data_IF_427052440614
#
_entry.id   IF_427052440614
#
_cell.length_a   1.000
_cell.length_b   1.000
_cell.length_c   1.000
_cell.angle_alpha   90.00
_cell.angle_beta   90.00
_cell.angle_gamma   90.00
#
_symmetry.space_group_name_H-M   'P 1'
#
loop_
_entity.id
_entity.type
_entity.pdbx_description
1 polymer ?
#
# COMPACT_ATOMS: atom_id res chain seq x y z
N UNK A 1 -14.16 -7.44 -44.56
CA UNK A 1 -14.59 -7.19 -43.53
C UNK A 1 -16.01 -7.25 -43.51
N UNK A 2 -16.71 -6.62 -44.04
CA UNK A 2 -18.70 -6.39 -43.97
C UNK A 2 -18.86 -7.76 -44.25
N UNK A 3 -18.54 -9.00 -44.74
CA UNK A 3 -18.95 -10.25 -44.68
C UNK A 3 -18.31 -11.44 -43.85
N UNK A 4 -17.60 -10.91 -42.71
CA UNK A 4 -17.33 -11.96 -41.55
C UNK A 4 -18.31 -11.36 -40.50
N UNK A 5 -18.90 -10.68 -40.36
CA UNK A 5 -19.83 -10.19 -39.28
C UNK A 5 -21.19 -10.90 -39.06
N UNK A 6 -21.65 -11.23 -40.41
CA UNK A 6 -23.02 -11.67 -40.61
C UNK A 6 -23.12 -13.51 -40.36
N UNK A 7 -22.19 -14.22 -40.56
CA UNK A 7 -22.11 -15.78 -39.89
C UNK A 7 -22.27 -15.88 -38.81
N UNK A 8 -21.10 -14.94 -38.04
CA UNK A 8 -20.92 -15.09 -36.66
C UNK A 8 -22.94 -14.76 -35.78
N UNK A 9 -23.62 -13.97 -36.17
CA UNK A 9 -24.58 -13.86 -35.82
C UNK A 9 -25.90 -14.77 -35.27
N UNK A 10 -25.53 -16.27 -36.32
CA UNK A 10 -26.56 -16.87 -37.09
C UNK A 10 -26.22 -18.13 -36.02
N UNK A 11 -24.57 -18.05 -34.93
CA UNK A 11 -24.66 -19.50 -34.61
C UNK A 11 -24.88 -19.28 -33.04
N UNK A 12 -25.66 -17.60 -32.52
CA UNK A 12 -25.84 -18.01 -31.30
C UNK A 12 -27.58 -17.96 -30.89
N UNK A 13 -28.52 -18.20 -32.10
CA UNK A 13 -29.84 -18.64 -31.52
C UNK A 13 -29.92 -19.68 -31.11
N UNK A 14 -29.39 -21.06 -30.86
CA UNK A 14 -29.55 -22.66 -30.44
C UNK A 14 -28.74 -22.86 -29.92
N UNK A 15 -28.74 -23.32 -28.21
CA UNK A 15 -28.11 -24.00 -27.30
C UNK A 15 -26.90 -23.89 -26.46
N UNK A 16 -27.62 -24.00 -25.10
CA UNK A 16 -26.40 -23.39 -23.94
C UNK A 16 -25.61 -24.74 -24.11
N UNK A 17 -24.05 -24.79 -24.50
CA UNK A 17 -22.80 -26.11 -23.92
C UNK A 17 -21.99 -25.15 -24.29
N UNK A 18 -21.24 -25.12 -23.59
CA UNK A 18 -20.18 -24.16 -23.07
C UNK A 18 -19.13 -24.84 -24.44
N UNK A 19 -18.61 -24.00 -25.26
CA UNK A 19 -17.55 -24.12 -26.26
C UNK A 19 -16.47 -23.26 -26.17
N UNK A 20 -15.16 -23.67 -26.20
CA UNK A 20 -13.99 -22.87 -25.87
C UNK A 20 -13.84 -22.86 -27.60
N UNK A 21 -13.57 -21.54 -27.66
CA UNK A 21 -13.44 -21.06 -29.46
C UNK A 21 -11.86 -20.76 -29.49
N UNK A 22 -10.94 -21.30 -29.69
CA UNK A 22 -9.56 -20.91 -30.33
C UNK A 22 -9.77 -20.26 -31.62
N UNK A 23 -8.99 -18.86 -31.16
CA UNK A 23 -8.75 -18.13 -32.46
C UNK A 23 -7.16 -17.63 -32.71
N UNK A 24 -6.88 -18.10 -34.04
CA UNK A 24 -4.96 -18.55 -34.46
C UNK A 24 -5.30 -17.03 -35.23
N UNK A 25 -4.65 -16.39 -34.71
CA UNK A 25 -3.72 -14.97 -35.25
C UNK A 25 -2.26 -15.44 -36.03
N UNK A 26 -1.51 -16.12 -37.05
CA UNK A 26 -0.27 -16.71 -37.30
C UNK A 26 0.37 -15.61 -38.13
N UNK A 27 0.95 -14.28 -37.41
CA UNK A 27 2.11 -14.23 -37.82
C UNK A 27 3.10 -13.33 -36.84
N UNK A 28 2.98 -13.56 -35.50
CA UNK A 28 4.63 -13.89 -34.74
C UNK A 28 3.86 -14.89 -33.52
N UNK A 29 4.66 -15.71 -33.29
CA UNK A 29 4.42 -17.43 -32.63
C UNK A 29 3.91 -16.98 -31.30
N UNK A 30 2.73 -16.56 -30.75
CA UNK A 30 1.85 -16.39 -29.59
C UNK A 30 0.66 -17.22 -29.52
N UNK A 31 0.91 -17.88 -28.76
CA UNK A 31 -0.59 -19.22 -28.31
C UNK A 31 -0.86 -18.56 -27.52
N UNK A 32 -2.07 -18.30 -27.76
CA UNK A 32 -3.43 -17.51 -26.27
C UNK A 32 -4.34 -18.79 -25.86
N UNK A 33 -4.06 -19.03 -24.70
CA UNK A 33 -5.38 -20.21 -24.00
C UNK A 33 -6.32 -19.04 -23.13
N UNK A 34 -7.54 -19.36 -23.16
CA UNK A 34 -8.25 -18.42 -22.64
C UNK A 34 -9.03 -19.71 -21.62
N UNK A 35 -8.76 -19.95 -20.37
CA UNK A 35 -9.72 -20.58 -19.55
C UNK A 35 -11.29 -19.84 -18.68
N UNK A 36 -12.23 -20.08 -19.18
CA UNK A 36 -13.56 -20.15 -18.62
C UNK A 36 -14.30 -18.86 -18.31
N UNK A 37 -15.08 -18.30 -18.89
CA UNK A 37 -15.75 -17.26 -18.72
C UNK A 37 -16.80 -17.77 -17.88
N UNK A 38 -17.43 -17.09 -16.33
CA UNK A 38 -18.95 -16.88 -16.17
C UNK A 38 -19.35 -15.85 -16.19
N UNK A 39 -20.55 -16.08 -16.44
CA UNK A 39 -21.94 -14.94 -16.75
C UNK A 39 -22.37 -15.15 -15.16
N UNK A 40 -22.70 -14.18 -14.66
CA UNK A 40 -23.32 -13.12 -13.44
C UNK A 40 -23.86 -11.93 -14.03
N UNK A 41 -25.36 -12.14 -14.09
CA UNK A 41 -26.09 -10.53 -14.02
C UNK A 41 -25.82 -9.66 -14.94
N UNK A 42 -25.87 -10.21 -16.21
CA UNK A 42 -25.45 -9.44 -17.54
C UNK A 42 -24.50 -8.23 -17.20
N UNK A 43 -23.93 -8.60 -17.04
CA UNK A 43 -22.58 -7.35 -17.04
C UNK A 43 -21.62 -8.54 -17.14
N UNK A 44 -20.76 -8.57 -18.86
CA UNK A 44 -19.53 -9.32 -18.84
C UNK A 44 -18.66 -8.37 -18.26
N UNK A 45 -17.64 -8.79 -17.41
CA UNK A 45 -16.89 -8.30 -17.10
C UNK A 45 -15.90 -9.56 -17.05
N UNK A 46 -14.73 -9.09 -18.03
CA UNK A 46 -13.88 -10.00 -18.38
C UNK A 46 -12.83 -9.86 -17.50
N UNK A 47 -12.15 -11.06 -16.46
CA UNK A 47 -11.19 -10.84 -16.13
C UNK A 47 -10.17 -11.95 -17.06
N UNK A 48 -9.27 -11.02 -16.99
CA UNK A 48 -7.96 -11.31 -17.96
C UNK A 48 -7.07 -12.36 -17.08
N UNK A 49 -7.24 -13.60 -17.16
CA UNK A 49 -6.15 -14.11 -16.33
C UNK A 49 -4.56 -13.36 -16.66
N UNK A 50 -3.78 -13.82 -15.82
CA UNK A 50 -2.40 -13.04 -15.95
C UNK A 50 -1.48 -13.04 -17.43
N UNK A 51 -1.29 -11.70 -18.26
CA UNK A 51 -0.62 -13.05 -19.60
C UNK A 51 1.05 -12.29 -19.08
N UNK A 52 1.04 -14.10 -18.92
CA UNK A 52 2.80 -13.96 -18.47
C UNK A 52 3.63 -13.87 -19.95
N UNK A 53 3.87 -12.97 -20.55
CA UNK A 53 5.12 -13.06 -22.19
C UNK A 53 6.25 -13.80 -21.47
N UNK A 54 6.43 -14.82 -21.97
CA UNK A 54 7.68 -15.28 -22.33
C UNK A 54 8.25 -14.62 -23.06
N UNK A 55 8.94 -13.72 -23.75
CA UNK A 55 10.61 -13.69 -24.29
C UNK A 55 11.63 -14.34 -24.18
N UNK A 56 11.36 -15.38 -25.35
CA UNK A 56 12.42 -16.47 -25.06
C UNK A 56 13.70 -16.07 -26.18
N UNK A 57 14.86 -15.10 -25.39
CA UNK A 57 16.21 -14.81 -25.54
C UNK A 57 16.68 -16.00 -25.37
N UNK A 58 18.37 -16.58 -26.14
CA UNK A 58 18.83 -17.85 -25.44
C UNK A 58 19.93 -17.27 -24.49
N UNK A 59 19.60 -16.79 -24.13
CA UNK A 59 20.82 -16.28 -22.91
C UNK A 59 20.41 -15.26 -21.85
N UNK A 60 19.82 -15.69 -20.52
CA UNK A 60 19.70 -14.99 -19.31
C UNK A 60 18.35 -14.95 -19.44
N UNK A 61 17.27 -15.74 -19.16
CA UNK A 61 15.41 -15.46 -18.85
C UNK A 61 16.08 -14.73 -17.10
N UNK A 62 15.74 -13.40 -16.83
CA UNK A 62 15.33 -13.04 -15.71
C UNK A 62 14.11 -12.73 -16.02
N UNK A 63 12.95 -13.60 -15.09
CA UNK A 63 11.70 -13.46 -14.78
C UNK A 63 11.43 -12.43 -14.00
N UNK A 64 10.86 -11.69 -14.65
CA UNK A 64 10.60 -10.08 -14.10
C UNK A 64 9.15 -10.25 -13.76
N UNK A 65 8.77 -10.83 -12.51
CA UNK A 65 7.32 -11.18 -12.63
C UNK A 65 6.72 -9.85 -11.67
N UNK A 66 6.17 -8.48 -12.36
CA UNK A 66 5.35 -7.97 -12.25
C UNK A 66 4.14 -8.29 -11.82
N UNK A 67 3.98 -8.27 -10.17
CA UNK A 67 2.60 -8.57 -9.34
C UNK A 67 2.45 -6.89 -9.75
N UNK A 68 0.60 -7.15 -10.19
CA UNK A 68 -0.24 -6.12 -9.67
C UNK A 68 -0.47 -6.16 -8.74
N UNK A 69 -0.84 -4.42 -7.80
CA UNK A 69 -0.92 -4.69 -6.49
C UNK A 69 -2.25 -4.48 -6.74
N UNK A 70 -3.11 -5.71 -5.67
CA UNK A 70 -4.32 -5.38 -5.06
C UNK A 70 -5.20 -4.35 -4.39
N UNK A 71 -6.50 -4.20 -4.68
CA UNK A 71 -7.38 -3.04 -4.43
C UNK A 71 -8.55 -3.84 -3.70
N UNK A 72 -8.15 -4.10 -2.45
CA UNK A 72 -9.48 -4.62 -1.52
C UNK A 72 -10.84 -3.17 -1.45
N UNK A 73 -11.44 -3.83 -1.73
CA UNK A 73 -12.88 -2.38 -1.91
C UNK A 73 -14.18 -2.67 -1.98
N UNK A 74 -14.25 -4.33 -1.05
CA UNK A 74 -15.81 -5.10 -0.68
C UNK A 74 -15.51 -5.47 0.79
N UNK A 75 -14.49 -5.12 1.13
CA UNK A 75 -14.60 -4.73 3.32
C UNK A 75 -14.47 -3.00 3.28
N UNK A 76 -15.48 -2.77 4.03
CA UNK A 76 -15.65 -1.18 3.99
C UNK A 76 -15.02 -0.48 5.78
N UNK A 77 -14.72 0.60 5.77
CA UNK A 77 -14.03 1.47 6.69
C UNK A 77 -13.62 2.96 6.45
N UNK A 78 -13.38 3.64 7.38
CA UNK A 78 -13.42 5.36 7.50
C UNK A 78 -12.31 5.40 7.85
N UNK A 79 -11.53 6.68 7.33
CA UNK A 79 -11.08 7.65 7.66
C UNK A 79 -11.48 8.76 8.16
N UNK A 80 -10.88 10.01 8.96
CA UNK A 80 -11.35 11.44 8.80
C UNK A 80 -10.08 11.88 8.14
N UNK A 81 -10.38 12.89 7.78
CA UNK A 81 -9.49 14.00 6.19
C UNK A 81 -10.25 15.17 6.26
N UNK A 82 -9.35 16.29 7.00
CA UNK A 82 -10.06 17.52 7.11
C UNK A 82 -9.69 18.83 5.99
N UNK A 83 -8.99 17.73 4.86
CA UNK A 83 -8.46 18.84 3.63
C UNK A 83 -8.39 17.94 2.47
N UNK A 84 -8.91 17.90 1.48
CA UNK A 84 -9.66 17.62 0.20
C UNK A 84 -10.61 16.34 0.67
N UNK A 85 -10.97 15.39 -0.36
CA UNK A 85 -11.94 14.28 -0.52
C UNK A 85 -10.59 13.14 -1.36
N UNK A 86 -10.70 11.83 -0.27
CA UNK A 86 -10.14 10.68 -0.64
C UNK A 86 -11.09 10.65 -1.82
N UNK A 87 -10.58 9.75 -2.81
CA UNK A 87 -11.68 9.00 -4.10
C UNK A 87 -12.64 7.99 -4.15
N UNK A 88 -13.38 8.44 -2.67
CA UNK A 88 -14.71 7.93 -1.94
C UNK A 88 -14.65 6.32 -1.65
N UNK A 89 -13.34 5.89 -1.89
CA UNK A 89 -12.61 4.44 -1.77
C UNK A 89 -12.17 4.14 -0.82
N UNK A 90 -12.60 3.84 0.32
CA UNK A 90 -11.00 3.46 1.28
C UNK A 90 -10.67 2.10 0.67
N UNK A 91 -9.47 2.09 0.44
CA UNK A 91 -8.81 1.03 -0.27
C UNK A 91 -7.72 0.32 0.43
N UNK A 92 -8.24 -0.92 0.80
CA UNK A 92 -6.60 -1.94 1.09
C UNK A 92 -5.58 -2.46 -0.22
N UNK A 93 -4.66 -1.97 0.04
CA UNK A 93 -3.46 -1.92 -1.15
C UNK A 93 -2.51 -3.23 -0.39
N UNK A 94 -2.29 -4.42 -1.44
CA UNK A 94 -1.06 -5.18 -0.80
C UNK A 94 -0.21 -5.41 -2.18
N UNK A 95 0.79 -6.19 -1.91
CA UNK A 95 1.77 -6.26 -2.75
C UNK A 95 2.95 -7.29 -2.05
N UNK A 96 3.27 -8.31 -3.33
CA UNK A 96 4.12 -9.63 -2.57
C UNK A 96 3.49 -10.60 -1.90
N UNK A 97 2.02 -10.09 -1.43
CA UNK A 97 1.55 -11.11 -0.46
C UNK A 97 0.68 -12.03 -1.24
N UNK A 98 0.58 -12.48 -2.58
CA UNK A 98 -0.86 -12.97 -3.47
C UNK A 98 -1.68 -12.43 -3.33
N UNK A 99 -2.68 -12.70 -3.94
CA UNK A 99 -4.29 -12.28 -4.84
C UNK A 99 -5.52 -12.17 -3.15
N UNK A 100 -4.88 -11.23 -1.89
CA UNK A 100 -5.71 -11.50 -1.09
C UNK A 100 -6.93 -10.74 -1.17
N UNK A 101 -7.33 -10.66 -2.66
CA UNK A 101 -8.58 -9.66 -2.45
C UNK A 101 -9.93 -11.52 -2.42
N UNK A 102 -9.21 -12.00 -2.89
CA UNK A 102 -10.24 -13.53 -3.39
C UNK A 102 -10.79 -13.99 -2.52
N UNK A 103 -10.55 -14.64 -1.23
CA UNK A 103 -11.47 -15.16 -0.24
C UNK A 103 -11.74 -14.61 0.77
N UNK A 104 -12.72 -15.20 1.28
CA UNK A 104 -12.98 -14.94 3.17
C UNK A 104 -12.31 -15.72 3.63
N UNK A 105 -11.91 -15.67 4.84
CA UNK A 105 -10.62 -16.59 5.61
C UNK A 105 -11.80 -16.92 6.51
N UNK A 106 -11.45 -18.51 6.04
CA UNK A 106 -12.17 -18.99 7.51
C UNK A 106 -12.17 -19.37 9.00
N UNK A 107 -11.28 -18.46 9.32
CA UNK A 107 -10.40 -18.65 10.70
C UNK A 107 -9.91 -17.17 10.91
N UNK A 108 -9.86 -16.53 12.27
CA UNK A 108 -10.25 -15.37 12.93
C UNK A 108 -8.80 -14.43 12.91
N UNK A 109 -9.06 -13.49 11.87
CA UNK A 109 -8.25 -12.95 11.70
C UNK A 109 -7.62 -11.80 12.95
N UNK A 110 -8.52 -11.94 14.14
CA UNK A 110 -8.67 -11.03 15.27
C UNK A 110 -7.42 -12.07 16.05
N UNK A 111 -7.23 -12.97 15.84
CA UNK A 111 -6.51 -13.70 16.67
C UNK A 111 -4.75 -13.14 16.52
N UNK A 112 -4.18 -12.70 15.21
CA UNK A 112 -3.07 -12.32 15.35
C UNK A 112 -3.26 -10.34 15.22
N UNK A 113 -3.87 -9.94 14.74
CA UNK A 113 -4.12 -8.17 14.79
C UNK A 113 -4.76 -7.85 16.12
N UNK A 114 -5.39 -8.78 17.58
CA UNK A 114 -6.39 -8.30 18.44
C UNK A 114 -7.13 -7.65 17.87
N UNK A 115 -7.71 -7.38 16.79
CA UNK A 115 -8.89 -6.33 16.07
C UNK A 115 -10.35 -7.96 15.62
N UNK A 116 -11.04 -7.47 16.43
CA UNK A 116 -12.38 -8.62 16.12
C UNK A 116 -13.70 -7.65 15.75
N UNK A 117 -14.14 -7.72 14.29
CA UNK A 117 -14.82 -6.85 13.79
C UNK A 117 -16.12 -7.45 14.53
N UNK A 118 -17.66 -7.70 14.54
CA UNK A 118 -18.97 -7.41 15.18
C UNK A 118 -19.22 -7.73 13.89
N UNK A 119 -19.07 -7.82 12.68
CA UNK A 119 -20.07 -8.05 11.59
C UNK A 119 -19.28 -9.50 11.19
N UNK A 120 -19.96 -10.22 10.54
CA UNK A 120 -19.67 -11.42 9.16
C UNK A 120 -18.34 -11.28 8.73
N UNK A 121 -17.54 -12.46 9.19
CA UNK A 121 -16.12 -12.42 7.96
C UNK A 121 -16.51 -11.75 6.78
N UNK A 122 -17.37 -12.17 6.25
CA UNK A 122 -18.04 -12.13 4.59
C UNK A 122 -17.76 -10.68 4.39
N UNK A 123 -18.32 -9.87 5.55
CA UNK A 123 -17.92 -8.54 5.19
C UNK A 123 -16.90 -7.87 5.73
N UNK A 124 -16.03 -8.21 6.65
CA UNK A 124 -15.11 -7.61 7.08
C UNK A 124 -13.71 -7.94 7.10
N UNK A 125 -13.32 -9.22 6.32
CA UNK A 125 -12.45 -10.02 6.29
C UNK A 125 -11.71 -10.64 4.83
N UNK A 126 -10.37 -10.75 4.31
CA UNK A 126 -10.28 -10.89 2.87
C UNK A 126 -9.15 -11.71 2.90
N UNK A 127 -8.37 -12.73 2.36
CA UNK A 127 -7.19 -12.87 2.68
C UNK A 127 -6.78 -14.29 1.67
N UNK A 128 -5.45 -14.36 1.22
CA UNK A 128 -5.08 -15.99 0.16
C UNK A 128 -6.03 -16.70 0.17
N UNK A 129 -5.98 -16.95 -1.11
CA UNK A 129 -6.43 -18.71 -1.98
C UNK A 129 -6.76 -19.58 -1.08
N UNK A 130 -5.44 -20.21 -0.46
CA UNK A 130 -5.27 -21.08 0.54
C UNK A 130 -5.62 -20.77 1.82
N UNK A 131 -5.92 -19.89 2.55
CA UNK A 131 -6.78 -19.55 3.58
C UNK A 131 -6.60 -20.42 4.83
N UNK A 132 -4.82 -20.91 5.21
CA UNK A 132 -4.88 -21.75 6.41
C UNK A 132 -4.36 -20.53 7.07
N UNK A 133 -5.07 -21.24 8.62
CA UNK A 133 -4.54 -20.57 9.66
C UNK A 133 -3.09 -19.71 9.76
N UNK A 134 -3.98 -18.53 10.37
CA UNK A 134 -2.54 -17.63 10.37
C UNK A 134 -1.83 -17.46 8.90
N UNK A 135 -2.61 -17.50 7.43
CA UNK A 135 -2.25 -16.55 6.46
C UNK A 135 -1.92 -15.69 6.15
N UNK A 136 -1.97 -14.57 5.17
CA UNK A 136 -1.67 -12.95 5.03
C UNK A 136 -2.93 -12.58 4.83
N UNK A 137 -3.53 -12.29 5.90
CA UNK A 137 -4.82 -12.02 5.74
C UNK A 137 -5.25 -10.38 6.50
N UNK A 138 -6.60 -9.40 5.83
CA UNK A 138 -6.71 -8.65 6.55
C UNK A 138 -8.35 -7.92 6.53
N UNK A 139 -8.64 -7.31 7.65
CA UNK A 139 -10.03 -6.99 8.35
C UNK A 139 -9.99 -5.31 8.30
N UNK A 140 -11.69 -4.66 8.03
CA UNK A 140 -12.06 -3.69 8.48
C UNK A 140 -13.33 -3.61 8.94
N UNK A 141 -13.73 -2.83 9.79
CA UNK A 141 -14.79 -2.84 10.31
C UNK A 141 -15.18 -0.96 11.08
N UNK A 142 -15.60 -0.14 10.36
CA UNK A 142 -15.91 1.45 11.26
C UNK A 142 -14.42 1.93 10.89
N UNK A 143 -13.82 2.88 11.92
CA UNK A 143 -12.53 3.39 11.60
C UNK A 143 -11.29 2.28 11.98
N UNK A 144 -11.51 1.28 12.48
CA UNK A 144 -10.53 0.00 12.69
C UNK A 144 -10.20 -1.05 11.37
N UNK A 145 -8.76 -0.77 11.49
CA UNK A 145 -8.09 -1.72 10.31
C UNK A 145 -7.35 -2.82 11.33
N UNK A 146 -7.49 -3.57 10.54
CA UNK A 146 -6.45 -5.38 10.58
C UNK A 146 -5.98 -5.49 9.89
N UNK A 147 -4.30 -6.01 9.84
CA UNK A 147 -3.57 -6.47 8.89
C UNK A 147 -2.24 -7.19 9.90
N UNK A 148 -2.63 -8.52 9.03
CA UNK A 148 -1.60 -9.77 9.23
C UNK A 148 -0.94 -10.15 8.10
N UNK A 149 0.52 -10.06 7.89
CA UNK A 149 1.28 -10.65 7.03
C UNK A 149 2.07 -11.54 7.36
N UNK A 150 2.33 -12.35 6.43
CA UNK A 150 2.76 -13.70 6.15
C UNK A 150 3.53 -14.31 4.86
N UNK A 151 5.17 -14.14 5.14
CA UNK A 151 5.78 -14.64 4.04
C UNK A 151 6.29 -16.19 4.49
N UNK A 152 5.70 -16.97 2.92
CA UNK A 152 6.18 -18.34 3.40
C UNK A 152 7.38 -18.82 2.79
N UNK A 153 8.49 -19.75 3.62
CA UNK A 153 10.22 -19.80 3.38
C UNK A 153 10.55 -19.60 1.45
N UNK A 154 9.09 -20.40 0.76
CA UNK A 154 9.15 -20.49 -0.54
C UNK A 154 8.97 -19.49 -1.20
N UNK A 155 8.08 -18.39 -1.26
CA UNK A 155 7.77 -17.35 -1.46
C UNK A 155 9.34 -16.83 -1.72
N UNK A 156 9.69 -17.07 -3.29
CA UNK A 156 11.25 -16.39 -3.65
C UNK A 156 10.88 -15.44 -4.89
N UNK A 157 9.95 -14.87 -5.13
CA UNK A 157 9.13 -14.12 -6.29
C UNK A 157 10.28 -12.50 -5.85
N UNK A 158 9.41 -12.02 -4.81
CA UNK A 158 9.56 -10.48 -4.28
C UNK A 158 9.56 -10.95 -2.80
N UNK A 159 11.39 -10.48 -2.23
CA UNK A 159 11.51 -9.98 -1.10
C UNK A 159 10.54 -9.53 -0.42
N UNK A 160 9.64 -8.11 -1.01
CA UNK A 160 9.09 -7.04 -0.37
C UNK A 160 7.35 -7.12 -0.22
N UNK A 161 7.05 -7.66 0.96
CA UNK A 161 5.30 -7.87 1.27
C UNK A 161 5.03 -6.74 1.79
N UNK A 162 3.91 -6.25 1.41
CA UNK A 162 2.89 -5.53 1.93
C UNK A 162 1.60 -5.40 1.90
N UNK A 163 0.95 -4.72 2.92
CA UNK A 163 -0.58 -4.60 3.24
C UNK A 163 -0.96 -3.19 3.84
N UNK A 164 -1.61 -2.41 2.94
CA UNK A 164 -1.70 -0.86 3.61
C UNK A 164 -3.40 -0.60 3.51
N UNK A 165 -3.67 0.42 4.30
CA UNK A 165 -4.89 0.92 3.86
C UNK A 165 -4.55 2.19 3.67
N UNK A 166 -4.92 2.55 2.63
CA UNK A 166 -4.63 3.29 1.27
C UNK A 166 -5.44 4.05 0.69
N UNK A 167 -4.79 5.70 0.59
CA UNK A 167 -6.26 6.50 -0.04
C UNK A 167 -5.24 7.85 -0.61
N UNK A 168 -5.50 7.28 -2.19
CA UNK A 168 -5.87 8.51 -3.22
C UNK A 168 -6.55 9.50 -3.01
N UNK A 169 -5.56 10.78 -3.70
CA UNK A 169 -6.22 11.89 -3.74
C UNK A 169 -6.45 12.53 -5.52
N UNK A 170 -8.02 12.99 -5.27
CA UNK A 170 -8.05 13.13 -6.90
C UNK A 170 -7.51 14.81 -6.96
N UNK A 171 -8.33 15.65 -5.83
CA UNK A 171 -8.32 17.11 -5.59
C UNK A 171 -6.88 18.18 -5.76
N UNK A 172 -5.80 17.08 -5.62
CA UNK A 172 -4.74 17.54 -5.47
C UNK A 172 -4.45 18.90 -3.95
N UNK A 173 -4.81 18.03 -3.11
CA UNK A 173 -4.87 19.10 -1.78
C UNK A 173 -3.69 19.60 -1.38
N UNK A 174 -3.09 20.06 -1.02
CA UNK A 174 -2.37 21.59 -0.26
C UNK A 174 -2.36 21.13 1.22
N UNK A 175 -1.03 19.96 1.66
CA UNK A 175 -0.88 19.46 3.33
C UNK A 175 -1.09 20.61 4.00
N UNK A 176 -0.10 21.71 4.09
CA UNK A 176 0.29 23.04 4.81
C UNK A 176 -0.87 24.23 4.57
N UNK A 177 -1.84 23.89 4.05
CA UNK A 177 -2.76 25.17 3.75
C UNK A 177 -2.25 26.27 3.73
N UNK A 178 -3.18 27.60 4.07
CA UNK A 178 -2.83 29.33 3.97
C UNK A 178 -2.70 29.61 5.35
N UNK A 179 -1.74 30.42 5.64
CA UNK A 179 -2.03 30.95 7.43
C UNK A 179 -0.17 31.19 7.60
N UNK A 180 -0.01 32.04 9.13
CA UNK A 180 0.76 31.79 9.91
C UNK A 180 1.11 30.59 10.30
N UNK A 181 2.71 30.24 10.07
CA UNK A 181 3.43 29.24 10.48
C UNK A 181 2.37 27.77 10.09
N UNK A 182 2.18 27.40 9.18
CA UNK A 182 1.38 26.35 8.72
C UNK A 182 1.99 25.00 9.00
N UNK A 183 1.37 23.82 9.73
CA UNK A 183 2.36 22.89 9.93
C UNK A 183 0.69 21.40 9.33
N UNK A 184 1.35 20.68 8.49
CA UNK A 184 0.59 19.82 7.96
C UNK A 184 0.93 18.32 9.63
N UNK A 185 -0.11 17.66 9.85
CA UNK A 185 -0.39 16.76 10.91
C UNK A 185 -0.72 15.80 10.68
N UNK A 186 -0.34 14.54 10.69
CA UNK A 186 -0.68 13.55 10.87
C UNK A 186 -0.80 12.45 12.24
N UNK A 187 -2.08 11.75 12.71
CA UNK A 187 -1.99 11.34 13.55
C UNK A 187 -2.92 9.79 13.74
N UNK A 188 -3.30 8.75 14.80
CA UNK A 188 -3.69 8.14 14.61
C UNK A 188 -3.26 6.99 16.25
N UNK A 189 -3.94 6.06 16.22
CA UNK A 189 -3.30 4.68 17.68
C UNK A 189 -3.53 3.56 16.48
N UNK A 190 -2.10 2.84 16.99
CA UNK A 190 -1.30 1.70 16.45
C UNK A 190 -1.78 0.64 17.06
N UNK A 191 -1.81 -0.31 16.88
CA UNK A 191 -0.85 -1.97 17.68
C UNK A 191 -0.27 -2.46 16.88
N UNK A 192 1.22 -3.29 17.01
CA UNK A 192 1.78 -4.28 16.65
C UNK A 192 2.08 -5.53 17.72
N UNK A 193 1.13 -6.21 17.30
CA UNK A 193 0.86 -7.17 18.34
C UNK A 193 1.75 -8.64 18.54
N UNK A 194 1.88 -8.70 16.98
CA UNK A 194 2.78 -9.83 16.30
C UNK A 194 3.90 -9.32 15.43
N UNK A 195 5.23 -10.00 15.48
CA UNK A 195 6.53 -9.35 14.84
C UNK A 195 7.13 -11.30 15.06
N UNK A 196 7.51 -11.48 13.99
CA UNK A 196 8.47 -12.52 13.97
C UNK A 196 8.97 -12.57 12.93
N UNK A 197 10.33 -12.72 13.28
CA UNK A 197 11.15 -13.03 12.01
C UNK A 197 12.83 -13.91 11.35
N UNK A 198 12.97 -14.59 10.38
CA UNK A 198 14.35 -15.41 10.96
C UNK A 198 15.20 -14.50 9.70
N UNK A 199 16.29 -14.98 10.28
CA UNK A 199 18.05 -14.86 9.03
C UNK A 199 17.91 -13.17 8.76
N UNK A 200 18.02 -12.79 7.59
CA UNK A 200 17.63 -11.64 6.87
C UNK A 200 16.09 -11.09 6.27
N UNK A 201 15.05 -11.30 7.13
CA UNK A 201 13.92 -10.79 6.87
C UNK A 201 14.05 -9.51 8.35
N UNK A 202 13.03 -8.90 8.02
CA UNK A 202 12.50 -7.67 8.75
C UNK A 202 11.06 -6.93 8.53
N UNK A 203 10.70 -6.50 9.56
CA UNK A 203 9.26 -6.23 10.08
C UNK A 203 9.52 -4.63 10.01
N UNK A 204 8.29 -4.17 9.26
CA UNK A 204 8.35 -2.57 9.63
C UNK A 204 6.61 -2.35 9.52
N UNK A 205 6.17 -1.73 10.61
CA UNK A 205 4.95 -0.58 10.18
C UNK A 205 5.41 0.76 10.33
N UNK A 206 4.94 1.58 9.22
CA UNK A 206 4.60 2.39 8.99
C UNK A 206 3.76 3.60 7.90
N UNK A 207 3.92 4.86 7.64
CA UNK A 207 3.25 5.65 7.54
C UNK A 207 3.63 5.76 5.99
N UNK A 208 3.16 5.75 4.65
CA UNK A 208 3.96 6.35 3.85
C UNK A 208 2.89 7.38 3.53
N UNK A 209 3.80 8.60 2.68
CA UNK A 209 3.18 9.51 2.17
C UNK A 209 3.61 10.07 1.05
N UNK A 210 3.17 10.15 -0.27
CA UNK A 210 3.46 10.56 -1.40
C UNK A 210 2.90 12.03 -1.85
N UNK A 211 3.78 12.64 -1.97
CA UNK A 211 3.66 14.32 -1.82
C UNK A 211 4.58 14.60 -3.98
N UNK A 212 3.74 14.96 -4.77
CA UNK A 212 4.04 15.72 -5.90
C UNK A 212 4.30 16.76 -5.98
N UNK A 213 5.75 17.20 -6.19
CA UNK A 213 6.12 18.90 -6.35
C UNK A 213 4.84 19.24 -8.10
N UNK A 214 4.60 20.28 -7.82
CA UNK A 214 3.25 20.32 -8.81
C UNK A 214 4.29 21.48 -10.27
N UNK A 215 5.47 22.10 -9.70
CA UNK A 215 6.36 23.03 -10.62
C UNK A 215 6.95 21.93 -11.23
N UNK A 216 7.47 20.46 -10.90
CA UNK A 216 8.92 19.60 -12.05
C UNK A 216 8.10 18.24 -11.82
N UNK A 217 6.95 17.94 -11.45
CA UNK A 217 6.11 16.57 -11.47
C UNK A 217 6.81 15.49 -10.98
N UNK A 218 8.03 15.95 -10.02
CA UNK A 218 8.72 15.20 -9.29
C UNK A 218 8.07 14.24 -8.68
N UNK A 219 7.89 13.04 -7.79
CA UNK A 219 7.38 12.92 -6.89
C UNK A 219 8.48 12.74 -5.77
N UNK A 220 7.84 12.54 -4.32
CA UNK A 220 8.84 12.72 -3.24
C UNK A 220 8.17 11.63 -2.23
N UNK A 221 8.99 10.48 -1.53
CA UNK A 221 8.04 9.79 -0.06
C UNK A 221 8.51 10.30 0.94
N UNK A 222 7.49 9.97 2.22
CA UNK A 222 7.64 10.56 3.75
C UNK A 222 7.24 9.08 4.44
N UNK A 223 7.90 8.58 4.70
CA UNK A 223 7.92 7.28 5.43
C UNK A 223 8.41 7.22 7.10
N UNK A 224 7.60 7.69 8.09
CA UNK A 224 7.34 7.59 9.34
C UNK A 224 7.19 6.58 9.39
N UNK A 225 8.28 5.75 10.18
CA UNK A 225 8.01 4.25 10.51
C UNK A 225 7.82 4.08 12.26
N UNK A 226 6.88 3.48 12.96
CA UNK A 226 6.50 3.58 13.88
C UNK A 226 7.08 2.34 14.63
N UNK A 227 7.02 1.18 13.70
CA UNK A 227 7.52 -0.19 14.13
C UNK A 227 8.82 -0.82 13.49
N UNK A 228 10.06 -1.25 13.67
CA UNK A 228 10.92 -2.07 12.65
C UNK A 228 11.66 -2.69 13.53
N UNK A 229 12.20 -3.76 13.15
CA UNK A 229 12.21 -5.40 13.91
C UNK A 229 13.99 -5.12 14.12
N UNK A 230 14.46 -3.68 13.49
CA UNK A 230 15.95 -3.37 13.59
C UNK A 230 15.94 -2.40 14.34
N UNK A 231 16.69 -2.63 15.68
CA UNK A 231 16.42 -1.42 17.14
C UNK A 231 17.65 -0.34 16.23
N UNK A 232 19.07 -1.04 15.65
CA UNK A 232 20.10 -0.39 14.80
C UNK A 232 19.65 0.79 14.23
N UNK A 233 18.81 0.13 13.21
CA UNK A 233 18.24 1.22 11.89
C UNK A 233 17.31 2.45 12.49
N UNK A 234 16.40 2.17 14.26
CA UNK A 234 15.74 3.15 14.59
C UNK A 234 16.63 4.55 15.07
N UNK A 235 17.89 4.13 15.51
CA UNK A 235 18.45 4.62 16.39
C UNK A 235 19.21 5.70 14.94
N UNK A 236 19.69 5.28 13.88
CA UNK A 236 19.88 6.01 13.01
C UNK A 236 19.32 7.64 12.60
N UNK A 237 17.88 7.37 12.97
CA UNK A 237 16.85 8.90 12.96
C UNK A 237 16.67 8.64 11.20
N UNK A 238 17.16 9.65 10.30
CA UNK A 238 16.81 10.28 9.34
C UNK A 238 17.13 9.00 8.30
N UNK A 239 16.68 8.82 6.92
CA UNK A 239 17.52 8.69 6.54
C UNK A 239 17.04 8.88 4.99
N UNK A 240 17.82 9.25 3.98
CA UNK A 240 17.34 9.70 2.62
C UNK A 240 17.64 9.07 1.58
N UNK A 241 17.05 7.98 1.21
CA UNK A 241 17.27 6.62 0.20
C UNK A 241 16.90 7.50 -1.50
N UNK A 242 17.58 6.88 -2.62
CA UNK A 242 16.29 6.87 -3.91
C UNK A 242 15.84 5.69 -3.85
N UNK A 243 14.66 5.66 -4.39
CA UNK A 243 13.47 4.30 -4.86
C UNK A 243 14.43 3.50 -5.70
N UNK A 244 14.23 2.31 -5.73
CA UNK A 244 15.95 2.17 -6.83
C UNK A 244 15.05 1.96 -8.18
N UNK A 245 13.88 1.89 -8.59
CA UNK A 245 12.77 1.60 -9.82
C UNK A 245 12.61 2.85 -9.81
N UNK A 246 12.14 4.10 -9.54
CA UNK A 246 11.73 5.19 -9.85
C UNK A 246 12.48 6.48 -9.71
N UNK A 247 13.75 6.03 -9.33
CA UNK A 247 14.98 6.90 -8.74
C UNK A 247 13.80 7.96 -7.59
N UNK A 248 12.28 7.87 -7.26
CA UNK A 248 12.18 9.22 -6.62
C UNK A 248 12.56 9.07 -4.58
N UNK A 249 12.98 9.89 -4.66
CA UNK A 249 13.23 10.26 -3.02
C UNK A 249 12.42 9.76 -1.96
N UNK A 250 13.02 9.26 -1.17
CA UNK A 250 12.43 8.64 0.28
C UNK A 250 12.83 9.15 1.02
N UNK A 251 12.25 9.86 2.43
CA UNK A 251 12.72 9.93 3.61
C UNK A 251 11.84 8.85 4.12
N UNK A 252 13.11 8.10 4.97
CA UNK A 252 12.68 6.94 6.17
C UNK A 252 12.68 7.81 7.48
N UNK A 253 12.72 7.80 8.21
CA UNK A 253 12.52 8.35 9.83
C UNK A 253 11.53 7.70 10.22
N UNK A 254 12.18 8.24 12.13
CA UNK A 254 11.49 7.23 13.05
C UNK A 254 10.99 8.52 14.11
N UNK A 255 10.58 8.56 14.82
CA UNK A 255 9.43 9.85 15.73
C UNK A 255 10.66 10.55 16.32
N UNK A 256 11.44 9.78 17.15
CA UNK A 256 12.08 10.09 18.27
C UNK A 256 13.56 10.51 17.57
N UNK A 257 14.16 10.55 16.39
CA UNK A 257 15.34 10.89 16.03
C UNK A 257 15.57 11.13 15.09
N UNK A 258 13.91 12.01 14.16
CA UNK A 258 14.29 12.88 13.10
C UNK A 258 14.26 14.32 13.41
N UNK A 259 14.98 15.14 12.44
CA UNK A 259 14.78 16.24 12.41
C UNK A 259 14.04 17.01 11.52
N UNK A 260 13.54 15.90 10.46
CA UNK A 260 12.17 16.65 9.56
C UNK A 260 11.02 16.78 10.40
N UNK A 261 10.38 15.73 11.13
CA UNK A 261 9.64 15.71 12.17
C UNK A 261 9.20 16.25 12.76
N UNK A 262 8.09 16.82 13.90
CA UNK A 262 7.90 16.59 15.32
C UNK A 262 6.74 16.24 15.81
N UNK A 263 7.05 15.20 17.05
CA UNK A 263 5.95 14.56 17.49
C UNK A 263 5.27 15.45 18.16
N UNK A 264 3.95 15.32 18.19
CA UNK A 264 2.54 16.00 18.59
C UNK A 264 2.47 15.58 20.72
N UNK A 265 2.24 16.23 21.19
CA UNK A 265 2.38 15.76 22.54
C UNK A 265 1.56 14.68 22.60
N UNK A 266 2.57 13.48 23.86
CA UNK A 266 2.20 12.72 24.47
C UNK A 266 2.18 11.44 23.31
N UNK A 267 2.57 11.41 21.80
CA UNK A 267 3.07 10.67 20.87
C UNK A 267 3.93 9.60 21.08
N UNK A 268 3.59 8.48 21.14
CA UNK A 268 4.39 7.07 20.89
C UNK A 268 5.94 7.24 20.21
N UNK A 269 6.70 6.90 20.83
CA UNK A 269 7.90 6.76 20.06
C UNK A 269 8.28 5.57 19.40
N UNK A 270 9.13 5.05 18.15
CA UNK A 270 9.27 4.41 17.16
C UNK A 270 9.42 3.45 18.40
N UNK A 271 9.99 1.75 17.94
CA UNK A 271 10.28 1.00 18.74
C UNK A 271 10.66 -0.82 17.90
N UNK A 272 11.33 -0.99 18.11
CA UNK A 272 11.87 -2.55 17.72
C UNK A 272 11.10 -3.86 18.04
N UNK A 273 10.24 -3.33 19.12
CA UNK A 273 9.44 -4.39 20.15
C UNK A 273 7.62 -4.09 19.98
N UNK A 274 7.07 -5.29 19.44
CA UNK A 274 5.74 -5.25 19.11
C UNK A 274 5.32 -5.24 20.52
N UNK A 275 3.98 -4.17 20.39
CA UNK A 275 3.29 -4.16 21.53
C UNK A 275 1.86 -4.34 21.23
N UNK A 276 0.92 -4.85 22.12
CA UNK A 276 -0.71 -5.33 21.81
C UNK A 276 -1.53 -4.43 22.30
N UNK A 277 -1.24 -3.13 23.18
CA UNK A 277 -2.04 -2.20 23.68
C UNK A 277 -2.31 -1.16 22.51
N UNK A 278 -3.37 0.07 22.15
CA UNK A 278 -3.60 0.83 21.58
C UNK A 278 -2.28 1.80 22.29
N UNK A 279 -1.52 2.63 21.38
CA UNK A 279 -0.79 3.56 21.62
C UNK A 279 -0.86 5.07 20.15
N UNK A 280 -0.94 5.84 21.06
CA UNK A 280 -1.25 7.28 19.89
C UNK A 280 0.46 7.35 19.58
N UNK A 281 0.32 7.48 18.01
CA UNK A 281 1.21 8.37 17.14
C UNK A 281 0.60 9.61 16.17
N UNK A 282 1.50 10.25 16.70
CA UNK A 282 1.30 11.78 15.87
C UNK A 282 2.53 12.57 15.76
N UNK A 283 2.65 13.39 14.43
CA UNK A 283 3.57 13.85 14.36
C UNK A 283 3.31 15.34 13.19
N UNK A 284 3.92 16.33 12.87
CA UNK A 284 3.70 17.40 11.96
C UNK A 284 4.82 17.70 11.46
N UNK A 285 4.73 18.25 10.02
CA UNK A 285 6.08 18.91 9.42
C UNK A 285 5.77 20.11 9.37
N UNK A 286 6.33 21.24 10.24
CA UNK A 286 6.61 22.50 9.72
C UNK A 286 7.12 23.08 8.59
N UNK A 287 7.07 24.11 8.00
CA UNK A 287 7.60 24.77 6.20
C UNK A 287 8.73 25.09 6.61
N UNK A 288 9.77 24.96 7.46
CA UNK A 288 11.22 25.04 8.45
C UNK A 288 11.74 23.94 7.82
N UNK A 289 11.37 22.83 7.98
CA UNK A 289 11.56 21.24 8.63
C UNK A 289 11.61 20.54 6.87
N UNK A 290 10.16 20.58 6.09
CA UNK A 290 9.80 20.28 4.83
C UNK A 290 10.64 21.27 3.36
N UNK A 291 11.38 22.18 4.27
CA UNK A 291 12.17 23.23 3.41
C UNK A 291 13.69 22.59 3.32
N UNK A 292 13.96 22.64 4.66
CA UNK A 292 15.17 21.87 4.87
C UNK A 292 15.45 20.28 4.05
N UNK A 293 14.40 19.33 4.47
CA UNK A 293 14.36 18.40 3.49
C UNK A 293 13.95 18.16 1.84
N UNK A 294 14.05 19.33 1.31
CA UNK A 294 14.04 19.16 0.04
C UNK A 294 15.60 19.68 -0.35
N UNK A 295 16.28 20.93 1.07
CA UNK A 295 17.44 21.50 0.23
C UNK A 295 18.20 19.73 0.45
N UNK A 296 18.20 19.15 1.45
CA UNK A 296 18.94 18.27 1.70
C UNK A 296 18.65 17.01 0.60
N UNK A 297 17.35 17.00 -0.27
CA UNK A 297 17.42 15.72 -1.03
C UNK A 297 17.92 16.43 -1.90
N UNK A 298 17.65 17.30 -2.68
CA UNK A 298 18.29 18.33 -3.96
C UNK A 298 19.87 18.19 -3.91
N UNK A 299 20.50 18.24 -2.56
CA UNK A 299 22.04 18.43 -2.60
C UNK A 299 22.79 17.03 -2.62
N UNK A 300 21.95 15.84 -1.84
CA UNK A 300 22.32 14.87 -1.87
C UNK A 300 22.33 13.48 -2.94
N UNK A 301 20.89 14.16 -4.05
CA UNK A 301 20.98 13.37 -5.39
C UNK A 301 21.01 14.44 -6.15
N UNK A 302 21.20 15.24 -6.14
CA UNK A 302 21.78 16.21 -7.62
C UNK A 302 19.89 16.57 -8.03
N UNK A 303 18.89 16.73 -7.43
CA UNK A 303 17.41 16.70 -7.89
C UNK A 303 17.40 18.55 -7.99
N UNK A 304 16.23 18.87 -8.44
CA UNK A 304 15.76 20.30 -8.41
C UNK A 304 14.21 20.45 -7.91
N UNK A 305 13.99 19.51 -7.32
CA UNK A 305 12.76 20.16 -6.42
C UNK A 305 12.17 21.55 -5.83
N UNK A 306 10.89 21.80 -5.94
CA UNK A 306 10.60 23.50 -5.56
C UNK A 306 10.70 23.41 -3.85
N UNK A 307 11.45 24.32 -3.68
CA UNK A 307 11.73 25.06 -2.29
C UNK A 307 10.68 25.83 -1.45
N UNK A 308 9.65 25.83 -2.43
CA UNK A 308 8.14 26.40 -2.21
C UNK A 308 7.36 25.38 -1.50
N UNK A 309 7.01 24.85 -0.14
CA UNK A 309 5.70 24.17 0.11
C UNK A 309 4.44 24.40 -0.38
N UNK A 310 4.02 25.44 -1.26
CA UNK A 310 2.70 25.61 -1.76
C UNK A 310 2.51 24.87 -3.04
N UNK A 311 3.87 24.51 -3.64
CA UNK A 311 3.83 23.85 -4.80
C UNK A 311 3.93 21.87 -4.68
N UNK A 312 3.64 21.63 -3.25
CA UNK A 312 3.69 20.51 -3.13
C UNK A 312 2.21 19.86 -3.22
N UNK A 313 1.36 18.91 -3.80
CA UNK A 313 0.21 18.47 -3.26
C UNK A 313 0.33 16.88 -3.26
N UNK A 314 -0.12 16.61 -2.11
CA UNK A 314 -0.61 14.78 -1.58
C UNK A 314 -1.33 14.31 -2.62
N UNK A 315 -0.23 13.05 -3.48
CA UNK A 315 -1.48 12.15 -4.58
C UNK A 315 -1.91 11.11 -3.27
N UNK A 316 -0.89 10.47 -2.56
CA UNK A 316 -1.22 9.08 -1.83
C UNK A 316 -1.07 9.50 -0.18
N UNK A 317 -1.65 8.50 -0.04
CA UNK A 317 -1.51 8.34 1.33
C UNK A 317 -1.57 6.15 1.88
N UNK A 318 -0.61 6.39 2.63
CA UNK A 318 -0.88 4.84 2.35
C UNK A 318 -0.13 4.10 4.36
N UNK A 319 -0.84 3.60 5.00
CA UNK A 319 -0.17 2.71 6.26
C UNK A 319 -0.60 1.52 6.72
N UNK A 320 0.52 0.97 6.85
CA UNK A 320 0.26 -0.54 6.91
C UNK A 320 1.88 -1.07 7.85
N UNK A 321 1.73 -2.92 7.80
CA UNK A 321 2.78 -3.76 7.91
C UNK A 321 3.42 -3.56 6.65
N UNK A 322 5.04 -3.95 6.31
CA UNK A 322 5.66 -4.68 5.40
C UNK A 322 6.70 -5.11 5.72
N UNK A 323 6.95 -6.21 5.32
CA UNK A 323 8.03 -6.97 5.18
C UNK A 323 8.98 -7.02 4.55
N UNK A 324 10.28 -7.33 4.39
CA UNK A 324 11.10 -7.97 3.98
C UNK A 324 11.88 -9.18 3.92
N UNK A 325 11.36 -10.33 2.66
CA UNK A 325 11.91 -11.26 3.59
C UNK A 325 12.27 -12.01 2.16
N UNK A 326 13.90 -12.37 1.95
CA UNK A 326 14.32 -12.94 0.84
C UNK A 326 14.69 -14.48 1.33
N UNK A 327 14.42 -14.87 0.00
CA UNK A 327 14.46 -16.57 0.02
C UNK A 327 15.17 -17.42 0.76
N UNK A 328 14.41 -18.38 1.89
CA UNK A 328 14.81 -19.35 2.78
C UNK A 328 14.71 -18.32 4.27
N UNK A 329 14.02 -17.61 4.42
CA UNK A 329 13.87 -16.83 5.11
C UNK A 329 12.39 -17.21 5.87
N UNK A 330 11.83 -16.58 6.95
CA UNK A 330 10.49 -16.62 7.21
C UNK A 330 9.76 -15.37 8.02
N UNK A 331 9.21 -14.83 7.84
CA UNK A 331 8.46 -13.64 8.49
C UNK A 331 6.97 -13.24 8.69
N UNK A 332 6.31 -12.65 9.46
CA UNK A 332 5.09 -12.27 10.16
C UNK A 332 5.24 -11.04 10.94
N UNK A 333 3.84 -10.55 10.33
CA UNK A 333 3.41 -9.06 10.96
C UNK A 333 2.54 -8.87 11.16
N UNK A 334 1.84 -8.05 12.51
CA UNK A 334 0.85 -8.21 12.80
C UNK A 334 0.56 -6.54 13.03
N UNK A 335 -0.66 -5.86 12.38
CA UNK A 335 -0.98 -4.54 13.08
C UNK A 335 -2.37 -4.43 13.03
N UNK A 336 -3.06 -3.52 13.98
CA UNK A 336 -4.12 -3.09 13.95
C UNK A 336 -4.32 -1.54 14.02
N UNK A 337 -4.48 -0.54 13.37
CA UNK A 337 -5.18 0.49 12.96
C UNK A 337 -6.07 1.53 12.98
N UNK A 338 -6.35 2.36 13.59
CA UNK A 338 -7.31 3.18 14.06
C UNK A 338 -7.42 4.70 14.23
N UNK A 339 -8.35 5.61 13.43
CA UNK A 339 -8.94 7.28 13.78
C UNK A 339 -7.57 7.98 13.24
N UNK A 340 -7.06 7.80 11.92
CA UNK A 340 -5.93 8.24 11.50
C UNK A 340 -6.99 9.50 10.71
N UNK A 341 -5.98 10.47 11.22
CA UNK A 341 -6.80 11.66 10.61
C UNK A 341 -5.21 12.83 10.10
N UNK A 342 -5.68 12.77 8.65
CA UNK A 342 -4.63 14.30 8.41
C UNK A 342 -4.81 15.57 8.87
N UNK A 343 -4.00 16.52 8.98
CA UNK A 343 -5.05 17.96 9.22
C UNK A 343 -3.93 18.92 9.39
N UNK A 344 -4.89 20.02 9.13
CA UNK A 344 -3.23 21.62 8.93
C UNK A 344 -3.25 21.81 10.36
N UNK A 345 -2.38 22.72 11.14
CA UNK A 345 -3.02 23.38 12.03
C UNK A 345 -1.74 24.66 11.45
N UNK A 346 -2.61 25.97 12.00
CA UNK A 346 -2.08 27.44 11.47
C UNK A 346 -2.14 28.02 12.94
N UNK A 347 -1.04 28.87 13.07
CA UNK A 347 -0.95 29.92 14.27
C UNK A 347 -2.50 30.53 14.21
N UNK A 348 -3.02 30.96 15.31
CA UNK A 348 -3.71 31.99 14.93
C UNK A 348 -3.16 33.01 15.43
N UNK A 349 -3.54 34.17 14.22
CA UNK A 349 -3.67 35.32 14.18
C UNK A 349 -3.82 36.27 15.68
N UNK A 350 -3.25 36.51 16.43
CA UNK A 350 -3.05 37.23 17.95
C UNK A 350 -2.91 38.43 16.98
N UNK A 351 -4.49 38.93 16.51
CA UNK A 351 -5.06 40.28 16.74
C UNK A 351 -4.75 41.31 17.88
#
# INVERSE_FOLDING_TARGET
>A
MRRLVSSVTRLLQHRAQAFTLAMVIATMGLIFTVSTATAQDGQTNLYLPQLSYILKDDKDTTFISHYDPVYIVDITGRIYVNRGRPNGRTVLYAGGTGNMAQYVVNWQVGDFTGFFPTAEARKTQRGIPEGTYGSSAVQMEGFTTGIHLRAHPDDTSEPSQFAQLYYGFEDEPRPWGEGVNPRFCVDQELAVPQSFWTGQSFNYVYLSMALIDGVTGQRLWILPSYYDSRPEIIARGDNLVLWSETNEPILYTYLQAGNYLTPLPVSSQSTSSPWSEWRYFGFCITEPQFNQLITDINAQFQLSLSDSLQTYYIESFGMGPEMYNPAGNAAAVSARIRDVRLFTVTDAVRD
#
